data_IF_780789534737
#
_entry.id   IF_780789534737
#
_cell.length_a   1.000
_cell.length_b   1.000
_cell.length_c   1.000
_cell.angle_alpha   90.00
_cell.angle_beta   90.00
_cell.angle_gamma   90.00
#
_symmetry.space_group_name_H-M   'P 1'
#
loop_
_entity.id
_entity.type
_entity.pdbx_description
1 polymer ?
#
# COMPACT_ATOMS: atom_id res chain seq x y z
N UNK A 1 -30.99 -17.10 2.13
CA UNK A 1 -30.11 -16.16 1.25
C UNK A 1 -30.22 -15.23 2.37
N UNK A 2 -29.02 -15.10 3.20
CA UNK A 2 -28.46 -13.93 4.07
C UNK A 2 -28.11 -12.77 3.98
N UNK A 3 -28.82 -11.50 4.23
CA UNK A 3 -28.57 -10.38 3.85
C UNK A 3 -27.53 -10.01 4.50
N UNK A 4 -26.59 -9.52 3.69
CA UNK A 4 -25.41 -8.59 3.94
C UNK A 4 -25.66 -7.70 4.73
N UNK A 5 -25.48 -7.74 6.11
CA UNK A 5 -25.52 -6.35 6.86
C UNK A 5 -24.55 -5.24 6.62
N UNK A 6 -24.24 -4.11 6.59
CA UNK A 6 -23.27 -3.31 6.18
C UNK A 6 -22.62 -2.84 7.56
N UNK A 7 -22.49 -3.44 8.32
CA UNK A 7 -21.47 -2.63 9.18
C UNK A 7 -20.93 -1.08 8.99
N UNK A 8 -21.71 -0.27 8.83
CA UNK A 8 -21.25 1.30 9.08
C UNK A 8 -19.95 1.35 10.22
N UNK A 9 -19.08 0.96 10.61
CA UNK A 9 -18.06 1.44 11.03
C UNK A 9 -17.64 2.96 10.78
N UNK A 10 -18.36 3.82 11.72
CA UNK A 10 -17.82 5.31 11.83
C UNK A 10 -15.96 4.94 11.99
N UNK A 11 -15.84 5.79 11.25
CA UNK A 11 -14.48 6.31 11.06
C UNK A 11 -13.89 7.18 12.78
N UNK A 12 -13.51 6.16 13.67
CA UNK A 12 -13.05 7.76 14.78
C UNK A 12 -11.71 7.88 14.23
N UNK A 13 -11.50 9.28 14.38
CA UNK A 13 -10.43 10.17 13.84
C UNK A 13 -9.76 10.08 14.77
N UNK A 14 -8.59 9.21 14.96
CA UNK A 14 -7.31 9.08 15.51
C UNK A 14 -6.05 10.18 14.97
N UNK A 15 -5.57 10.28 15.91
CA UNK A 15 -4.31 11.42 15.58
C UNK A 15 -3.65 10.80 14.06
N UNK A 16 -3.16 11.60 13.39
CA UNK A 16 -2.76 11.12 11.96
C UNK A 16 -1.44 10.71 12.47
N UNK A 17 -1.72 8.93 12.01
CA UNK A 17 -0.53 8.53 12.09
C UNK A 17 1.03 9.38 10.73
N UNK A 18 2.17 9.21 11.47
CA UNK A 18 3.42 10.02 10.69
C UNK A 18 3.86 8.85 10.90
N UNK A 19 4.62 8.95 9.02
CA UNK A 19 5.47 7.81 8.41
C UNK A 19 6.50 8.48 8.27
N UNK A 20 7.93 7.77 7.98
CA UNK A 20 8.77 8.09 7.94
C UNK A 20 9.14 7.80 6.36
N UNK A 21 9.63 9.08 5.66
CA UNK A 21 9.34 8.93 4.29
C UNK A 21 10.55 8.20 3.46
N UNK A 22 10.12 7.93 2.24
CA UNK A 22 10.74 7.07 1.33
C UNK A 22 11.65 8.02 0.47
N UNK A 23 12.69 8.56 0.09
CA UNK A 23 13.76 9.22 -0.79
C UNK A 23 13.41 8.99 -2.30
N UNK A 24 13.03 10.12 -2.77
CA UNK A 24 12.61 10.78 -4.53
C UNK A 24 13.64 11.78 -5.13
N UNK A 25 13.89 11.62 -6.31
CA UNK A 25 14.69 12.83 -6.99
C UNK A 25 13.96 14.34 -6.49
N UNK A 26 14.80 15.08 -6.77
CA UNK A 26 14.45 16.43 -6.40
C UNK A 26 13.22 16.89 -7.01
N UNK A 27 12.79 16.61 -8.56
CA UNK A 27 12.01 16.38 -9.13
C UNK A 27 10.45 16.09 -8.85
N UNK A 28 10.59 14.95 -8.02
CA UNK A 28 9.27 14.33 -7.90
C UNK A 28 8.33 15.30 -7.12
N UNK A 29 7.67 16.00 -7.01
CA UNK A 29 6.95 16.77 -5.48
C UNK A 29 6.45 15.65 -4.98
N UNK A 30 6.50 16.11 -3.38
CA UNK A 30 5.66 15.65 -2.19
C UNK A 30 4.60 16.25 -1.75
N UNK A 31 3.53 15.78 -2.44
CA UNK A 31 2.00 16.15 -2.02
C UNK A 31 1.46 15.84 -0.48
N UNK A 32 1.73 16.39 0.17
CA UNK A 32 1.01 16.51 1.67
C UNK A 32 -0.29 16.29 1.67
N UNK A 33 -1.06 16.43 1.06
CA UNK A 33 -2.20 15.67 0.52
C UNK A 33 -3.07 13.63 0.31
N UNK A 34 -1.43 13.15 -0.02
CA UNK A 34 -0.99 11.79 -0.88
C UNK A 34 -0.17 10.93 0.45
N UNK A 35 -0.04 10.92 1.82
CA UNK A 35 0.95 10.77 2.65
C UNK A 35 1.37 9.33 2.07
N UNK A 36 0.61 8.91 2.27
CA UNK A 36 0.61 6.77 1.99
C UNK A 36 1.24 6.93 0.38
N UNK A 37 1.75 7.47 -0.74
CA UNK A 37 2.55 7.65 -1.87
C UNK A 37 3.91 8.06 -1.28
N UNK A 38 4.60 8.36 -0.07
CA UNK A 38 5.80 8.79 0.61
C UNK A 38 6.29 7.86 1.36
N UNK A 39 5.62 7.26 2.23
CA UNK A 39 5.77 6.50 3.27
C UNK A 39 7.14 5.45 3.21
N UNK A 40 7.56 4.95 3.55
CA UNK A 40 8.38 3.97 4.01
C UNK A 40 7.37 3.21 4.78
N UNK A 41 7.61 1.68 4.90
CA UNK A 41 7.07 0.18 4.94
C UNK A 41 8.20 -0.14 6.71
N UNK A 42 7.78 -0.49 7.51
CA UNK A 42 8.19 -1.90 8.19
C UNK A 42 8.36 -3.44 7.39
N UNK A 43 9.88 -3.42 7.89
CA UNK A 43 10.15 -5.32 7.09
C UNK A 43 9.28 -5.77 8.22
N UNK A 44 8.80 -7.06 7.57
CA UNK A 44 7.61 -7.92 8.29
C UNK A 44 9.02 -8.82 9.39
N UNK A 45 8.24 -8.89 10.56
CA UNK A 45 9.02 -9.93 11.44
C UNK A 45 8.82 -11.07 11.43
N UNK A 46 7.74 -11.55 10.38
CA UNK A 46 7.42 -12.93 9.74
C UNK A 46 7.84 -13.56 8.44
N UNK A 47 9.48 -13.66 8.78
CA UNK A 47 9.81 -14.59 8.00
C UNK A 47 10.89 -15.58 8.73
N UNK A 48 11.32 -16.11 8.29
CA UNK A 48 12.29 -17.52 8.38
C UNK A 48 13.50 -17.34 7.68
N UNK A 49 14.73 -16.67 8.45
CA UNK A 49 16.35 -16.75 8.13
C UNK A 49 16.44 -18.28 8.47
N UNK A 50 17.29 -18.75 7.64
CA UNK A 50 18.06 -20.24 7.82
C UNK A 50 18.22 -20.60 8.70
N UNK A 51 17.99 -21.55 9.54
CA UNK A 51 18.24 -22.52 10.70
C UNK A 51 17.25 -21.50 12.17
N UNK A 52 15.99 -20.71 11.29
CA UNK A 52 15.49 -20.50 12.49
C UNK A 52 13.84 -21.19 12.10
N UNK A 53 13.51 -21.63 13.69
CA UNK A 53 12.22 -21.76 13.62
C UNK A 53 11.32 -20.81 14.16
N UNK A 54 9.90 -20.86 13.26
CA UNK A 54 8.93 -20.26 13.70
C UNK A 54 8.36 -19.74 14.79
N UNK A 55 8.63 -18.60 15.30
CA UNK A 55 8.22 -18.13 16.85
C UNK A 55 6.88 -17.87 16.93
N UNK A 56 6.03 -17.74 15.78
CA UNK A 56 4.76 -16.96 15.99
C UNK A 56 3.86 -18.21 15.75
N UNK A 57 3.94 -19.30 15.29
CA UNK A 57 3.15 -20.74 15.14
C UNK A 57 2.14 -20.86 16.09
N UNK A 58 1.75 -20.36 17.33
CA UNK A 58 0.89 -20.53 18.23
C UNK A 58 -0.24 -19.50 18.13
N UNK A 59 -0.19 -18.43 17.41
CA UNK A 59 -0.72 -16.80 17.67
C UNK A 59 -1.43 -16.52 16.96
N UNK A 60 -1.31 -16.78 15.36
CA UNK A 60 -1.40 -16.44 14.47
C UNK A 60 -2.78 -16.86 13.37
N UNK A 61 -4.07 -16.76 13.51
CA UNK A 61 -5.02 -17.29 12.74
C UNK A 61 -4.57 -17.59 11.39
N UNK A 62 -4.64 -18.84 10.64
CA UNK A 62 -4.55 -19.44 9.62
C UNK A 62 -3.42 -19.68 9.02
N UNK A 63 -2.85 -20.03 7.89
CA UNK A 63 -2.11 -21.46 7.25
C UNK A 63 -0.23 -19.77 7.07
N UNK A 64 0.48 -20.03 7.94
CA UNK A 64 1.91 -19.39 6.99
C UNK A 64 1.98 -19.57 5.55
N UNK A 65 2.66 -18.53 4.81
CA UNK A 65 2.83 -18.12 3.61
C UNK A 65 3.96 -17.95 3.35
N UNK A 66 5.54 -18.75 3.65
CA UNK A 66 6.83 -18.11 3.31
C UNK A 66 6.73 -16.68 2.16
N UNK A 67 7.50 -16.13 2.34
CA UNK A 67 7.53 -15.09 1.59
C UNK A 67 8.32 -15.51 0.77
N UNK A 68 8.93 -14.88 -0.78
CA UNK A 68 9.98 -15.46 -1.53
C UNK A 68 11.00 -14.78 -0.80
N UNK A 69 11.14 -13.46 -0.73
CA UNK A 69 12.02 -12.79 -0.04
C UNK A 69 11.90 -11.90 1.11
N UNK A 70 12.42 -12.26 2.20
CA UNK A 70 11.73 -11.30 3.48
C UNK A 70 11.67 -10.23 3.63
N UNK A 71 12.47 -9.10 2.32
CA UNK A 71 11.44 -7.93 1.96
C UNK A 71 10.45 -7.42 1.22
N UNK A 72 9.69 -8.37 1.22
CA UNK A 72 8.75 -9.15 -0.17
C UNK A 72 7.41 -8.09 0.54
N UNK A 73 6.63 -6.81 0.07
CA UNK A 73 5.85 -6.22 1.27
C UNK A 73 4.34 -6.59 0.52
N UNK A 74 4.45 -7.25 -0.76
CA UNK A 74 3.47 -7.70 -1.29
C UNK A 74 2.56 -8.91 -0.79
N UNK A 75 3.24 -10.52 -0.74
CA UNK A 75 2.99 -11.85 0.16
C UNK A 75 2.50 -11.73 1.23
N UNK A 76 1.16 -11.77 1.51
CA UNK A 76 0.81 -11.73 2.78
C UNK A 76 1.01 -12.93 3.73
N UNK A 77 1.68 -12.88 4.58
CA UNK A 77 2.25 -13.75 5.79
C UNK A 77 1.82 -15.17 5.72
N UNK A 78 0.61 -14.45 6.37
CA UNK A 78 -0.73 -15.87 6.62
C UNK A 78 -2.08 -16.02 5.71
N UNK A 79 -2.36 -16.84 5.37
CA UNK A 79 -3.85 -16.30 4.66
C UNK A 79 -4.82 -17.82 5.11
N UNK A 80 -6.21 -16.90 4.75
CA UNK A 80 -7.01 -17.91 5.56
C UNK A 80 -8.08 -18.11 4.50
N UNK A 81 -9.30 -19.15 4.67
CA UNK A 81 -10.31 -19.19 4.04
C UNK A 81 -9.98 -19.80 2.44
N UNK A 82 -10.76 -20.03 1.72
CA UNK A 82 -10.75 -20.67 0.15
C UNK A 82 -11.72 -19.96 -1.06
N UNK A 83 -11.62 -20.13 -1.85
CA UNK A 83 -12.39 -19.90 -2.99
C UNK A 83 -12.16 -17.60 -2.59
N UNK A 84 -13.80 -17.61 -2.88
CA UNK A 84 -14.32 -16.20 -2.29
C UNK A 84 -14.10 -15.60 -1.53
N UNK A 85 -13.74 -16.65 -0.24
CA UNK A 85 -13.30 -16.10 1.45
C UNK A 85 -12.00 -16.20 1.93
N UNK A 86 -10.56 -16.55 1.08
CA UNK A 86 -9.37 -16.51 0.96
C UNK A 86 -9.53 -14.84 1.23
N UNK A 87 -8.45 -14.70 2.47
CA UNK A 87 -7.92 -13.56 2.44
C UNK A 87 -6.34 -13.84 3.02
N UNK A 88 -5.93 -12.74 2.94
CA UNK A 88 -4.13 -12.53 3.63
C UNK A 88 -4.08 -11.74 4.87
N UNK A 89 -3.06 -12.16 6.05
CA UNK A 89 -2.83 -10.90 6.75
C UNK A 89 -1.95 -9.59 6.22
N UNK A 90 -1.97 -8.80 6.27
CA UNK A 90 -1.34 -7.62 5.86
C UNK A 90 0.03 -7.69 6.91
N UNK A 91 1.29 -7.84 6.35
CA UNK A 91 2.47 -7.74 6.79
C UNK A 91 2.49 -5.96 7.88
N UNK A 92 2.74 -5.22 6.75
CA UNK A 92 2.24 -4.03 7.31
C UNK A 92 1.50 -3.81 8.43
N UNK A 93 -0.06 -4.19 8.66
CA UNK A 93 -0.35 -3.37 9.36
C UNK A 93 -0.40 -4.09 10.73
N UNK A 94 0.57 -5.48 10.72
CA UNK A 94 0.42 -6.40 11.56
C UNK A 94 1.76 -5.74 12.56
N UNK A 95 2.92 -5.39 11.43
CA UNK A 95 4.04 -4.91 12.54
C UNK A 95 3.46 -3.57 13.16
N UNK A 96 2.07 -2.37 12.21
CA UNK A 96 1.83 -1.10 13.08
C UNK A 96 1.34 -1.51 14.02
N UNK A 97 1.10 -2.81 15.16
CA UNK A 97 0.04 -3.47 16.05
C UNK A 97 -1.55 -3.78 15.72
N UNK A 98 -1.52 -3.62 14.33
CA UNK A 98 -3.02 -4.04 13.70
C UNK A 98 -3.41 -5.60 12.88
N UNK A 99 -3.65 -6.73 13.63
CA UNK A 99 -4.42 -7.71 12.79
C UNK A 99 -5.50 -7.54 11.25
N UNK A 100 -5.13 -7.29 10.27
CA UNK A 100 -5.85 -6.48 9.45
C UNK A 100 -5.75 -7.59 8.07
N UNK A 101 -6.90 -8.20 7.72
CA UNK A 101 -6.74 -9.24 6.91
C UNK A 101 -7.49 -8.83 5.40
N UNK A 102 -7.17 -8.99 3.80
CA UNK A 102 -7.84 -8.26 2.88
C UNK A 102 -7.74 -9.32 1.75
N UNK A 103 -8.43 -9.08 1.54
CA UNK A 103 -9.18 -9.88 -0.02
C UNK A 103 -7.64 -9.69 -0.81
N UNK A 104 -7.38 -8.45 -1.26
CA UNK A 104 -6.44 -8.17 -2.50
C UNK A 104 -5.63 -7.06 -1.44
N UNK A 105 -4.21 -6.85 -1.58
CA UNK A 105 -3.66 -5.99 -1.26
C UNK A 105 -3.50 -4.81 -2.82
N UNK A 106 -3.70 -3.57 -2.51
CA UNK A 106 -3.80 -2.56 -3.86
C UNK A 106 -2.25 -1.52 -3.98
N UNK A 107 -1.50 -1.73 -2.20
CA UNK A 107 -0.84 -0.57 -2.53
C UNK A 107 0.76 -0.75 -2.69
N UNK A 108 0.90 -2.18 -3.31
CA UNK A 108 2.12 -3.02 -3.12
C UNK A 108 1.95 -3.55 -5.10
N UNK A 109 3.16 -3.55 -5.63
CA UNK A 109 3.26 -4.08 -6.88
C UNK A 109 3.34 -5.92 -6.10
N UNK A 110 2.45 -6.25 -7.50
CA UNK A 110 3.13 -7.94 -7.17
C UNK A 110 4.05 -8.48 -7.97
N UNK A 111 4.60 -7.49 -8.88
CA UNK A 111 5.77 -8.14 -9.80
C UNK A 111 7.05 -7.48 -8.76
N UNK A 112 6.99 -6.50 -8.69
CA UNK A 112 8.32 -5.95 -7.44
C UNK A 112 8.61 -6.01 -6.10
N UNK A 113 7.31 -6.76 -5.40
CA UNK A 113 6.98 -6.59 -4.10
C UNK A 113 7.51 -5.16 -3.46
N UNK A 114 7.39 -4.38 -4.13
CA UNK A 114 7.64 -2.99 -3.27
C UNK A 114 6.81 -1.74 -4.00
N UNK A 115 6.28 -0.62 -2.78
CA UNK A 115 5.07 0.02 -3.20
C UNK A 115 5.23 1.12 -4.35
N UNK A 116 4.28 0.88 -5.40
CA UNK A 116 4.29 1.96 -6.13
C UNK A 116 5.09 3.19 -6.11
N UNK A 117 5.56 3.82 -7.53
CA UNK A 117 5.82 4.86 -7.48
C UNK A 117 5.19 5.92 -7.64
N UNK A 118 5.18 7.23 -6.76
CA UNK A 118 3.88 8.07 -6.80
C UNK A 118 3.79 8.68 -8.40
N UNK A 119 2.78 9.77 -8.84
CA UNK A 119 3.10 10.51 -9.55
C UNK A 119 3.61 11.64 -9.50
N UNK A 120 4.31 12.03 -10.62
CA UNK A 120 5.90 12.42 -10.84
C UNK A 120 5.63 14.29 -11.23
N UNK A 121 4.08 14.82 -11.26
CA UNK A 121 3.32 15.67 -11.31
C UNK A 121 1.89 16.07 -10.56
N UNK A 122 1.47 17.31 -10.10
CA UNK A 122 0.44 17.40 -9.87
C UNK A 122 -0.43 18.38 -10.59
N UNK A 123 -1.27 18.44 -10.85
CA UNK A 123 -2.99 19.25 -11.16
C UNK A 123 -4.15 19.29 -10.92
N UNK A 124 -4.79 20.27 -10.75
CA UNK A 124 -6.80 20.57 -10.52
C UNK A 124 -7.03 20.44 -12.04
N UNK A 125 -7.63 20.11 -12.50
CA UNK A 125 -9.04 20.24 -12.86
C UNK A 125 -10.04 20.40 -13.11
N UNK A 126 -10.75 21.42 -13.81
CA UNK A 126 -12.39 22.08 -13.84
C UNK A 126 -12.98 20.61 -14.62
N UNK A 127 -14.08 20.34 -14.02
CA UNK A 127 -15.14 19.19 -14.51
C UNK A 127 -16.29 19.96 -15.34
N UNK A 128 -16.17 20.22 -16.47
CA UNK A 128 -17.47 20.12 -17.38
C UNK A 128 -18.61 19.54 -16.87
N UNK A 129 -19.44 20.21 -16.84
CA UNK A 129 -21.45 19.43 -16.60
C UNK A 129 -21.13 18.36 -15.48
N UNK A 130 -20.33 19.30 -14.43
CA UNK A 130 -20.79 17.99 -12.89
C UNK A 130 -22.41 18.38 -12.29
N UNK A 131 -22.99 17.35 -12.26
CA UNK A 131 -24.07 17.04 -11.58
C UNK A 131 -24.28 18.05 -9.91
N UNK A 132 -25.59 17.77 -9.92
CA UNK A 132 -25.37 18.17 -8.49
C UNK A 132 -24.98 16.58 -7.49
N UNK A 133 -24.12 17.19 -6.39
CA UNK A 133 -23.48 16.28 -5.42
C UNK A 133 -22.34 15.61 -6.20
N UNK A 134 -21.72 16.16 -7.65
CA UNK A 134 -20.36 15.63 -7.92
C UNK A 134 -19.41 16.74 -7.74
N UNK A 135 -17.86 16.51 -8.06
CA UNK A 135 -16.67 17.06 -7.58
C UNK A 135 -16.81 18.33 -8.85
N UNK A 136 -16.89 19.72 -9.09
CA UNK A 136 -16.54 20.62 -9.88
C UNK A 136 -15.40 20.52 -10.71
N UNK A 137 -14.17 19.72 -9.78
CA UNK A 137 -12.60 19.88 -9.63
C UNK A 137 -12.30 18.43 -8.99
N UNK A 138 -11.49 18.29 -10.09
CA UNK A 138 -10.66 16.69 -10.21
C UNK A 138 -9.09 16.88 -9.90
N UNK A 139 -8.36 16.50 -8.65
CA UNK A 139 -6.82 16.46 -8.46
C UNK A 139 -6.63 15.37 -9.51
N UNK A 140 -5.46 15.12 -10.47
CA UNK A 140 -4.84 14.68 -11.27
C UNK A 140 -3.23 14.54 -11.15
N UNK A 141 -2.78 13.13 -11.18
CA UNK A 141 -1.38 13.24 -11.50
C UNK A 141 -1.20 12.17 -12.46
N UNK A 142 0.29 13.10 -12.80
CA UNK A 142 1.42 12.58 -14.15
C UNK A 142 1.86 11.32 -13.78
N UNK A 143 1.46 10.17 -14.43
CA UNK A 143 2.11 8.73 -14.66
C UNK A 143 3.79 8.84 -15.37
N UNK A 144 4.75 8.39 -14.70
CA UNK A 144 5.97 8.46 -15.16
C UNK A 144 6.01 7.86 -16.05
N UNK A 145 5.42 6.08 -16.14
CA UNK A 145 5.46 5.80 -17.53
C UNK A 145 4.65 5.90 -18.49
N UNK A 146 3.25 5.97 -18.04
CA UNK A 146 2.57 6.20 -19.29
C UNK A 146 2.44 7.69 -20.15
N UNK A 147 2.70 8.43 -19.05
CA UNK A 147 2.72 10.06 -19.10
C UNK A 147 1.70 10.57 -18.88
N UNK A 148 0.38 10.14 -18.66
CA UNK A 148 -1.34 10.25 -18.97
C UNK A 148 -1.60 10.93 -17.56
N UNK A 149 -2.19 11.84 -17.35
CA UNK A 149 -2.82 12.31 -16.13
C UNK A 149 -3.90 11.58 -16.19
N UNK A 150 -4.17 11.16 -14.32
CA UNK A 150 -4.99 9.89 -14.24
C UNK A 150 -5.68 10.76 -12.47
N UNK A 151 -6.95 10.91 -12.51
CA UNK A 151 -7.41 11.01 -11.43
C UNK A 151 -7.19 10.67 -10.22
N UNK A 152 -7.03 11.43 -8.98
CA UNK A 152 -6.65 10.85 -7.76
C UNK A 152 -7.99 10.85 -7.21
N UNK A 153 -9.15 10.90 -7.89
CA UNK A 153 -10.32 11.32 -7.07
C UNK A 153 -11.23 10.97 -7.63
N UNK A 154 -12.60 10.39 -6.75
CA UNK A 154 -14.09 9.91 -8.02
C UNK A 154 -14.72 11.29 -8.09
N UNK A 155 -15.78 10.66 -9.46
CA UNK A 155 -16.67 12.01 -9.72
C UNK A 155 -17.41 12.30 -8.48
N UNK A 156 -17.73 11.69 -7.76
CA UNK A 156 -18.55 11.64 -6.49
C UNK A 156 -18.20 12.49 -5.24
N UNK A 157 -18.98 13.01 -5.00
CA UNK A 157 -18.23 13.80 -3.65
C UNK A 157 -18.32 13.31 -2.32
N UNK A 158 -17.36 11.82 -1.85
CA UNK A 158 -17.67 11.37 -0.59
C UNK A 158 -16.08 11.45 -0.53
N UNK A 159 -16.17 11.28 0.79
CA UNK A 159 -14.84 10.90 1.59
C UNK A 159 -14.18 9.39 1.72
N UNK A 160 -13.27 9.33 1.00
CA UNK A 160 -12.55 7.83 1.00
C UNK A 160 -11.94 7.66 1.67
N UNK A 161 -11.97 6.43 2.35
CA UNK A 161 -11.21 5.80 3.46
C UNK A 161 -9.66 5.73 3.34
N UNK A 162 -9.25 5.93 1.64
CA UNK A 162 -8.06 5.36 1.39
C UNK A 162 -7.79 6.56 -0.27
N UNK A 163 -7.07 7.96 0.07
CA UNK A 163 -7.55 8.97 -0.84
C UNK A 163 -5.97 8.26 -2.11
N UNK A 164 -5.32 7.47 -2.39
CA UNK A 164 -4.17 7.13 -2.97
C UNK A 164 -5.14 5.94 -3.80
N UNK A 165 -6.14 5.09 -3.77
CA UNK A 165 -6.65 4.03 -3.96
C UNK A 165 -7.05 4.03 -5.52
N UNK A 166 -7.26 5.42 -6.21
CA UNK A 166 -7.39 5.27 -7.18
C UNK A 166 -6.09 5.60 -8.30
N UNK A 167 -5.12 5.86 -7.25
CA UNK A 167 -3.28 5.71 -8.79
C UNK A 167 -3.09 4.56 -8.58
N UNK A 168 -3.57 3.94 -6.81
CA UNK A 168 -2.66 2.10 -6.99
C UNK A 168 -3.47 1.73 -8.35
N UNK A 169 -4.67 1.85 -8.10
CA UNK A 169 -5.31 1.12 -9.61
C UNK A 169 -4.90 0.83 -11.00
N UNK A 170 -4.39 2.28 -11.06
CA UNK A 170 -3.62 2.97 -12.74
C UNK A 170 -2.59 2.04 -12.28
N UNK A 171 -1.56 2.33 -11.08
CA UNK A 171 -0.43 1.83 -11.08
C UNK A 171 -0.11 0.56 -11.44
N UNK A 172 -0.94 -0.30 -10.43
CA UNK A 172 -0.93 -1.80 -10.27
C UNK A 172 -1.61 -2.33 -11.96
N UNK A 173 -2.29 -1.67 -13.04
CA UNK A 173 -2.16 -1.85 -14.26
C UNK A 173 -1.17 -1.34 -15.34
N UNK A 174 -0.55 -0.24 -15.07
CA UNK A 174 0.59 0.46 -15.55
C UNK A 174 1.90 0.04 -15.51
N UNK A 175 2.15 0.21 -14.09
CA UNK A 175 3.66 0.11 -13.96
C UNK A 175 4.38 -1.22 -14.29
N UNK A 176 3.74 -2.09 -13.87
CA UNK A 176 4.42 -3.64 -14.41
C UNK A 176 5.47 -3.57 -14.12
N UNK A 177 6.37 -3.01 -13.38
CA UNK A 177 7.59 -3.61 -12.53
C UNK A 177 8.48 -2.03 -12.75
N UNK A 178 7.70 -0.89 -13.39
CA UNK A 178 8.75 -0.09 -13.21
C UNK A 178 8.59 0.61 -12.32
N UNK A 179 9.92 1.93 -12.66
CA UNK A 179 10.02 2.75 -10.57
C UNK A 179 10.18 3.91 -11.68
N UNK A 180 10.31 5.03 -10.56
CA UNK A 180 10.91 6.14 -10.85
C UNK A 180 12.45 5.87 -11.09
N UNK A 181 13.33 6.19 -11.61
CA UNK A 181 14.86 6.27 -11.13
C UNK A 181 15.22 7.06 -10.36
N UNK A 182 16.00 6.58 -9.20
CA UNK A 182 16.07 7.44 -8.01
C UNK A 182 15.54 7.18 -6.83
N UNK A 183 14.35 6.37 -7.06
CA UNK A 183 13.69 6.51 -5.56
C UNK A 183 14.46 5.36 -5.02
N UNK A 184 14.09 5.04 -3.62
CA UNK A 184 14.53 4.14 -2.60
C UNK A 184 14.05 4.63 -1.89
N UNK A 185 14.66 4.07 -0.32
CA UNK A 185 14.35 4.36 0.92
C UNK A 185 13.12 3.12 1.10
N UNK A 186 12.57 2.13 0.88
CA UNK A 186 11.53 1.62 0.73
C UNK A 186 11.37 1.22 2.59
N UNK A 187 11.95 0.71 3.15
CA UNK A 187 11.90 0.29 4.49
C UNK A 187 12.36 0.80 5.72
N UNK A 188 11.28 0.62 6.96
CA UNK A 188 12.21 1.21 8.14
C UNK A 188 13.42 0.85 8.60
N UNK A 189 14.21 1.31 8.74
CA UNK A 189 15.62 0.78 9.18
C UNK A 189 15.34 0.66 10.97
N UNK A 190 14.31 -0.30 11.32
CA UNK A 190 14.66 -1.00 12.91
C UNK A 190 15.32 -2.07 12.51
N UNK A 191 15.48 -2.94 13.73
CA UNK A 191 15.92 -4.03 14.40
C UNK A 191 15.85 -5.35 13.79
N UNK A 192 14.42 -5.51 12.73
CA UNK A 192 14.27 -6.27 11.77
C UNK A 192 14.82 -6.12 10.53
N UNK A 193 14.78 -4.82 10.38
CA UNK A 193 15.15 -4.58 8.70
C UNK A 193 16.54 -4.69 8.72
N UNK A 194 17.72 -4.17 9.56
CA UNK A 194 19.35 -4.88 10.60
C UNK A 194 19.20 -5.99 10.14
N UNK A 195 18.43 -7.19 11.03
CA UNK A 195 18.68 -8.37 10.82
C UNK A 195 18.66 -9.12 9.58
N UNK A 196 17.43 -8.78 8.51
CA UNK A 196 17.74 -8.74 7.34
C UNK A 196 18.89 -8.55 6.48
N UNK A 197 19.37 -7.35 6.51
CA UNK A 197 20.09 -6.78 5.98
C UNK A 197 21.80 -7.38 6.21
N UNK A 198 21.80 -7.50 7.78
CA UNK A 198 23.01 -8.54 8.04
C UNK A 198 22.81 -10.10 7.05
N UNK A 199 21.81 -10.52 6.94
CA UNK A 199 21.29 -11.97 6.67
C UNK A 199 21.69 -12.10 4.98
N UNK A 200 21.10 -10.95 3.85
CA UNK A 200 21.39 -11.25 3.22
C UNK A 200 21.95 -10.02 2.13
N UNK A 201 22.55 -9.71 2.80
CA UNK A 201 23.04 -8.34 2.46
C UNK A 201 23.19 -7.09 1.44
N UNK A 202 21.83 -6.94 2.04
CA UNK A 202 20.70 -5.97 0.71
C UNK A 202 21.85 -4.42 0.86
#
# INVERSE_FOLDING_TARGET
MPSLSVLNHRGSEGPAKTYPQRTFPAHVPINAAFPLFYRRFPVSSFFLLPNQAPSWSAHVEGTFQPPADPLDLYTPRFVKGVGRTKMGLCPVCCEEGEKRWFFMKTSISPTTTRPFSPPVAFRTRAREGAAPKERTRVVEGRCHKCRRWVALEGVKDVVLKVKEIYWWKHAAACHRGSGIEGEGGWFVEDDTWRAVDQAEGV
#
